data_IF_367335513051
#
_entry.id   IF_367335513051
#
_cell.length_a   1.000
_cell.length_b   1.000
_cell.length_c   1.000
_cell.angle_alpha   90.00
_cell.angle_beta   90.00
_cell.angle_gamma   90.00
#
_symmetry.space_group_name_H-M   'P 1'
#
loop_
_entity.id
_entity.type
_entity.pdbx_description
1 polymer ?
#
# COMPACT_ATOMS: atom_id res chain seq x y z
N UNK A 1 35.19 4.53 30.54
CA UNK A 1 35.76 5.02 28.87
C UNK A 1 37.13 5.29 29.09
N UNK A 2 37.49 5.08 27.40
CA UNK A 2 38.57 5.93 26.73
C UNK A 2 38.32 5.14 25.13
N UNK A 3 37.74 6.11 24.84
CA UNK A 3 37.44 6.30 22.95
C UNK A 3 39.28 5.92 22.51
N UNK A 4 38.89 5.13 21.84
CA UNK A 4 39.87 4.81 20.12
C UNK A 4 39.80 6.14 19.35
N UNK A 5 40.33 6.99 19.33
CA UNK A 5 40.30 8.04 17.78
C UNK A 5 40.55 7.15 16.64
N UNK A 6 40.31 6.90 15.24
CA UNK A 6 40.56 6.81 14.33
C UNK A 6 41.20 7.77 13.77
N UNK A 7 42.39 8.02 13.75
CA UNK A 7 43.41 9.30 13.27
C UNK A 7 43.89 8.37 11.65
N UNK A 8 43.57 8.28 10.97
CA UNK A 8 44.63 7.53 9.73
C UNK A 8 44.11 9.18 8.71
N UNK A 9 45.20 9.63 8.69
CA UNK A 9 45.45 10.83 7.42
C UNK A 9 46.58 10.25 6.82
N UNK A 10 45.83 11.13 5.48
CA UNK A 10 46.59 10.53 3.80
C UNK A 10 47.89 11.05 3.90
N UNK A 11 48.85 10.01 3.60
CA UNK A 11 50.27 10.69 3.94
C UNK A 11 50.96 11.25 2.57
N UNK A 12 50.35 10.55 1.52
CA UNK A 12 50.62 11.01 0.36
C UNK A 12 49.89 11.54 -1.29
N UNK A 13 50.21 12.40 -1.52
CA UNK A 13 49.12 12.79 -2.76
C UNK A 13 50.09 12.69 -4.00
N UNK A 14 50.39 11.47 -4.75
CA UNK A 14 51.00 11.56 -5.46
C UNK A 14 50.26 12.41 -7.46
N UNK A 15 50.90 13.17 -7.70
CA UNK A 15 50.43 14.16 -8.68
C UNK A 15 50.76 13.04 -10.07
N UNK A 16 50.02 12.66 -10.56
CA UNK A 16 50.22 12.09 -12.05
C UNK A 16 50.64 12.89 -13.01
N UNK A 17 52.54 12.67 -13.48
CA UNK A 17 52.71 12.97 -13.99
C UNK A 17 52.63 13.25 -15.36
N UNK A 18 51.94 14.48 -16.29
CA UNK A 18 51.28 13.77 -18.00
C UNK A 18 52.76 13.07 -18.67
N UNK A 19 52.41 11.91 -19.18
CA UNK A 19 53.71 11.15 -20.00
C UNK A 19 53.26 9.92 -20.26
N UNK A 20 52.28 9.21 -19.78
CA UNK A 20 51.35 7.99 -20.05
C UNK A 20 50.43 8.24 -21.28
N UNK A 21 51.12 7.92 -22.06
CA UNK A 21 50.17 7.38 -23.55
C UNK A 21 49.19 6.83 -23.27
N UNK A 22 48.07 7.68 -22.97
CA UNK A 22 46.40 7.00 -22.90
C UNK A 22 46.16 5.70 -23.70
N UNK A 23 47.07 5.00 -24.18
CA UNK A 23 46.46 3.92 -24.83
C UNK A 23 44.55 4.09 -24.23
N UNK A 24 44.25 4.68 -25.21
CA UNK A 24 42.79 4.22 -25.37
C UNK A 24 42.62 2.52 -25.64
N UNK A 25 41.92 2.00 -24.90
CA UNK A 25 41.56 0.32 -24.92
C UNK A 25 41.23 0.39 -26.14
N UNK A 26 41.70 -0.80 -27.17
CA UNK A 26 41.35 -0.88 -28.27
C UNK A 26 39.62 -1.16 -28.14
N UNK A 27 39.18 -0.46 -29.27
CA UNK A 27 37.59 0.26 -29.53
C UNK A 27 36.98 -1.36 -28.72
N UNK A 28 36.51 -0.76 -27.65
CA UNK A 28 35.48 -2.27 -26.97
C UNK A 28 34.33 -2.02 -27.81
N UNK A 29 33.43 -3.95 -28.08
CA UNK A 29 32.40 -3.52 -28.78
C UNK A 29 31.80 -2.33 -27.96
N UNK A 30 30.91 -2.16 -29.14
CA UNK A 30 30.45 -0.92 -29.32
C UNK A 30 28.76 -1.28 -28.25
N UNK A 31 28.60 -0.44 -27.08
CA UNK A 31 27.23 -0.89 -26.31
C UNK A 31 26.20 -1.26 -26.40
N UNK A 32 25.60 -2.21 -26.43
CA UNK A 32 24.27 -2.36 -27.28
C UNK A 32 23.23 -1.18 -27.05
N UNK A 33 22.76 -1.29 -28.23
CA UNK A 33 21.53 0.27 -28.58
C UNK A 33 20.77 0.08 -27.49
N UNK A 34 20.30 1.09 -26.57
CA UNK A 34 19.27 1.25 -25.41
C UNK A 34 18.41 0.95 -26.30
N UNK A 35 17.37 0.00 -26.43
CA UNK A 35 15.63 -0.49 -26.94
C UNK A 35 14.75 -0.02 -25.26
N UNK A 36 14.44 1.22 -25.53
CA UNK A 36 13.67 1.49 -24.23
C UNK A 36 12.47 0.61 -24.28
N UNK A 37 11.96 -0.71 -23.65
CA UNK A 37 10.96 -1.65 -23.61
C UNK A 37 9.65 -0.60 -23.37
N UNK A 38 9.04 -0.26 -24.39
CA UNK A 38 7.82 0.52 -24.98
C UNK A 38 6.57 0.36 -23.58
N UNK A 39 6.49 -0.86 -23.60
CA UNK A 39 5.51 -1.18 -21.91
C UNK A 39 5.89 -0.98 -20.58
N UNK A 40 7.26 -0.60 -20.94
CA UNK A 40 7.56 -0.06 -19.03
C UNK A 40 7.34 1.63 -19.04
N UNK A 41 7.39 2.08 -20.49
CA UNK A 41 7.30 3.68 -20.92
C UNK A 41 5.78 4.04 -20.67
N UNK A 42 5.33 3.39 -21.12
CA UNK A 42 3.42 3.39 -21.20
C UNK A 42 3.04 2.96 -19.74
N UNK A 43 3.79 2.43 -18.91
CA UNK A 43 3.42 2.12 -17.26
C UNK A 43 3.84 3.60 -16.68
N UNK A 44 5.01 4.47 -16.96
CA UNK A 44 5.33 5.48 -16.45
C UNK A 44 4.54 6.98 -16.99
N UNK A 45 4.23 6.72 -18.07
CA UNK A 45 3.12 7.85 -19.11
C UNK A 45 1.72 7.73 -18.37
N UNK A 46 1.49 6.37 -18.48
CA UNK A 46 -0.02 6.18 -18.01
C UNK A 46 -0.23 6.38 -16.77
N UNK A 47 0.62 6.99 -15.79
CA UNK A 47 0.28 6.55 -14.51
C UNK A 47 -1.44 7.02 -13.89
N UNK A 48 -1.88 5.85 -13.05
CA UNK A 48 -3.11 6.68 -12.66
C UNK A 48 -3.36 7.60 -12.15
N UNK A 49 -4.02 8.64 -12.30
CA UNK A 49 -4.57 9.82 -10.98
C UNK A 49 -4.99 9.35 -9.61
N UNK A 50 -4.63 10.18 -8.82
CA UNK A 50 -5.24 10.15 -7.54
C UNK A 50 -6.55 9.47 -7.24
N UNK A 51 -7.73 9.81 -8.13
CA UNK A 51 -9.07 9.22 -8.38
C UNK A 51 -8.89 7.75 -8.88
N UNK A 52 -8.63 7.99 -9.97
CA UNK A 52 -8.45 6.50 -10.61
C UNK A 52 -7.84 5.29 -9.49
N UNK A 53 -6.49 6.09 -8.80
CA UNK A 53 -5.94 4.81 -7.74
C UNK A 53 -7.26 4.67 -6.42
N UNK A 54 -7.70 5.86 -6.09
CA UNK A 54 -8.79 5.64 -5.23
C UNK A 54 -9.89 4.64 -5.11
N UNK A 55 -10.59 5.22 -6.56
CA UNK A 55 -11.35 3.81 -7.09
C UNK A 55 -10.68 2.60 -6.70
N UNK A 56 -9.81 2.14 -7.47
CA UNK A 56 -9.34 1.23 -7.26
C UNK A 56 -8.74 0.49 -6.00
N UNK A 57 -8.64 1.18 -5.43
CA UNK A 57 -7.95 0.97 -3.51
C UNK A 57 -9.05 0.76 -2.65
N UNK A 58 -10.17 1.30 -3.09
CA UNK A 58 -11.34 1.20 -2.09
C UNK A 58 -12.59 0.39 -2.67
N UNK A 59 -12.77 -0.31 -4.30
CA UNK A 59 -13.33 -0.95 -4.15
C UNK A 59 -12.80 -2.48 -4.46
N UNK A 60 -13.49 -3.34 -3.85
CA UNK A 60 -13.14 -4.93 -3.48
C UNK A 60 -13.30 -5.42 -5.11
N UNK A 61 -11.94 -5.94 -5.65
CA UNK A 61 -11.73 -6.67 -6.48
C UNK A 61 -12.78 -7.81 -6.99
N UNK A 62 -13.50 -8.34 -6.00
CA UNK A 62 -14.37 -9.38 -6.41
C UNK A 62 -15.68 -8.62 -5.28
N UNK A 63 -16.86 -8.30 -5.35
CA UNK A 63 -17.92 -8.40 -3.91
C UNK A 63 -19.19 -9.77 -5.18
N UNK A 64 -19.48 -10.13 -3.77
CA UNK A 64 -20.34 -11.04 -3.80
C UNK A 64 -21.68 -10.59 -4.17
N UNK A 65 -22.03 -10.75 -5.51
CA UNK A 65 -23.28 -10.05 -6.00
C UNK A 65 -24.71 -9.86 -5.15
N UNK A 66 -24.71 -11.23 -3.80
CA UNK A 66 -25.72 -10.82 -3.36
C UNK A 66 -25.46 -10.21 -2.02
N UNK A 67 -24.27 -9.61 -1.60
CA UNK A 67 -24.19 -8.54 -1.04
C UNK A 67 -24.53 -6.96 -0.99
N UNK A 68 -25.31 -7.26 -2.62
CA UNK A 68 -25.52 -5.90 -2.71
C UNK A 68 -27.01 -5.75 -2.59
N UNK A 69 -27.58 -6.76 -2.08
CA UNK A 69 -29.12 -7.10 -1.34
C UNK A 69 -29.06 -6.45 -0.23
N UNK A 70 -29.91 -5.24 0.08
CA UNK A 70 -29.38 -4.40 1.79
C UNK A 70 -30.12 -5.26 2.73
N UNK A 71 -30.66 -6.76 2.63
CA UNK A 71 -31.46 -7.18 3.73
C UNK A 71 -30.26 -8.27 4.01
N UNK A 72 -28.96 -8.81 3.08
CA UNK A 72 -28.07 -9.89 3.02
C UNK A 72 -27.15 -9.27 3.55
N UNK A 73 -26.74 -7.70 3.01
CA UNK A 73 -25.55 -7.03 3.39
C UNK A 73 -25.72 -6.71 5.70
N UNK A 74 -26.86 -6.64 5.26
CA UNK A 74 -27.25 -5.90 6.76
C UNK A 74 -27.23 -7.66 7.66
N UNK A 75 -27.50 -8.46 7.75
CA UNK A 75 -27.54 -10.26 8.37
C UNK A 75 -25.95 -10.21 8.25
N UNK A 76 -24.93 -9.96 6.93
CA UNK A 76 -23.65 -10.49 6.42
C UNK A 76 -22.98 -9.98 7.48
N UNK A 77 -23.20 -8.54 7.82
CA UNK A 77 -22.95 -7.54 9.01
C UNK A 77 -22.53 -7.98 10.20
N UNK A 78 -23.80 -8.54 10.87
CA UNK A 78 -23.80 -9.58 11.93
C UNK A 78 -23.56 -10.24 12.15
N UNK A 79 -23.48 -11.44 11.02
CA UNK A 79 -22.88 -12.39 11.33
C UNK A 79 -21.50 -12.60 11.56
N UNK A 80 -20.79 -10.89 10.23
CA UNK A 80 -19.33 -11.03 10.36
C UNK A 80 -18.67 -11.07 11.82
N UNK A 81 -19.52 -9.72 12.29
CA UNK A 81 -19.27 -9.23 13.75
C UNK A 81 -19.49 -10.20 14.74
N UNK A 82 -20.37 -11.52 15.19
CA UNK A 82 -20.50 -12.45 15.62
C UNK A 82 -18.83 -13.22 15.18
N UNK A 83 -18.75 -13.77 14.36
CA UNK A 83 -17.56 -14.32 14.04
C UNK A 83 -16.25 -13.70 14.39
N UNK A 84 -16.29 -12.40 14.22
CA UNK A 84 -14.64 -12.04 14.37
C UNK A 84 -14.79 -11.91 16.61
N UNK A 85 -16.02 -11.60 17.07
CA UNK A 85 -15.96 -11.62 18.60
C UNK A 85 -15.47 -12.96 19.20
N UNK A 86 -16.16 -13.87 18.44
CA UNK A 86 -15.67 -15.88 18.59
C UNK A 86 -14.39 -15.91 18.19
N UNK A 87 -14.16 -15.21 17.28
CA UNK A 87 -12.85 -15.38 16.75
C UNK A 87 -11.68 -14.59 17.64
N UNK A 88 -11.84 -13.32 18.45
CA UNK A 88 -11.65 -12.82 19.25
C UNK A 88 -11.20 -13.15 20.61
N UNK A 89 -11.61 -14.15 21.12
CA UNK A 89 -11.84 -14.94 22.14
C UNK A 89 -11.13 -15.87 22.46
N UNK A 90 -10.81 -16.75 21.01
CA UNK A 90 -9.44 -17.75 20.69
C UNK A 90 -7.96 -17.15 20.69
N UNK A 91 -8.03 -15.87 20.41
CA UNK A 91 -6.00 -15.37 20.23
C UNK A 91 -6.10 -14.02 21.12
N UNK A 92 -4.68 -13.78 21.45
CA UNK A 92 -4.36 -12.90 22.18
C UNK A 92 -3.16 -11.86 21.57
N UNK A 93 -3.22 -11.06 22.48
CA UNK A 93 -1.78 -9.93 22.16
C UNK A 93 -2.45 -8.77 20.46
N UNK A 94 -1.38 -8.78 19.82
CA UNK A 94 -2.11 -8.14 18.64
C UNK A 94 -2.97 -8.10 17.33
N UNK A 95 -3.13 -9.43 17.85
CA UNK A 95 -4.19 -10.37 16.64
C UNK A 95 -6.09 -9.68 17.60
N UNK A 96 -5.96 -10.21 18.68
CA UNK A 96 -6.39 -10.18 19.51
C UNK A 96 -7.64 -8.61 19.36
N UNK A 97 -6.64 -7.50 19.64
CA UNK A 97 -6.72 -5.79 19.36
C UNK A 97 -7.14 -5.47 17.84
N UNK A 98 -6.20 -6.70 16.96
CA UNK A 98 -6.99 -6.57 15.94
C UNK A 98 -8.25 -6.96 14.86
N UNK A 99 -8.50 -8.27 15.84
CA UNK A 99 -10.65 -8.03 15.81
C UNK A 99 -11.54 -7.56 16.23
N UNK A 100 -10.88 -7.29 17.77
CA UNK A 100 -12.09 -6.35 18.47
C UNK A 100 -11.99 -5.12 17.61
N UNK A 101 -10.96 -4.47 17.28
CA UNK A 101 -10.80 -3.13 16.23
C UNK A 101 -11.85 -3.57 15.24
N UNK A 102 -11.61 -4.23 14.60
CA UNK A 102 -12.52 -4.85 13.17
C UNK A 102 -13.95 -5.12 13.77
N UNK A 103 -14.31 -5.59 15.01
CA UNK A 103 -15.59 -5.64 15.53
C UNK A 103 -16.43 -4.37 15.73
N UNK A 104 -15.62 -3.19 16.43
CA UNK A 104 -15.73 -2.02 16.39
C UNK A 104 -16.17 -1.46 15.27
N UNK A 105 -15.43 -1.77 14.34
CA UNK A 105 -15.46 -1.08 13.40
C UNK A 105 -17.23 -1.11 12.61
N UNK A 106 -17.18 -2.39 12.55
CA UNK A 106 -18.28 -3.30 11.56
C UNK A 106 -19.37 -2.66 12.64
N UNK A 107 -19.90 -2.77 13.76
CA UNK A 107 -20.74 -2.35 14.73
C UNK A 107 -21.20 -0.29 14.90
N UNK A 108 -19.88 0.52 14.58
CA UNK A 108 -20.65 1.80 14.04
C UNK A 108 -21.07 1.92 12.89
N UNK A 109 -20.33 1.33 11.67
CA UNK A 109 -20.99 1.29 10.12
C UNK A 109 -22.47 0.86 10.03
N UNK A 110 -22.54 -0.02 11.05
CA UNK A 110 -24.09 -0.86 11.17
C UNK A 110 -24.96 0.79 11.84
N UNK A 111 -24.43 1.01 12.88
CA UNK A 111 -24.98 2.13 13.37
C UNK A 111 -25.27 3.44 12.48
N UNK A 112 -24.14 3.82 11.70
CA UNK A 112 -24.75 4.59 10.78
C UNK A 112 -25.28 4.56 9.71
N UNK A 113 -25.85 3.45 9.31
CA UNK A 113 -26.56 2.52 7.96
C UNK A 113 -28.23 3.07 8.51
N UNK A 114 -28.41 2.19 10.15
CA UNK A 114 -29.60 2.46 10.69
C UNK A 114 -29.94 4.23 11.06
N UNK A 115 -28.77 5.51 11.03
CA UNK A 115 -28.83 7.02 11.25
C UNK A 115 -29.57 7.48 9.76
N UNK A 116 -28.28 6.81 8.36
CA UNK A 116 -29.32 6.71 6.95
C UNK A 116 -30.33 6.81 6.73
N UNK A 117 -30.72 5.61 6.86
CA UNK A 117 -31.88 5.03 6.85
C UNK A 117 -33.07 5.60 6.99
N UNK A 118 -32.62 6.23 9.08
CA UNK A 118 -33.96 7.10 9.60
C UNK A 118 -34.14 8.35 8.86
N UNK A 119 -32.83 9.04 8.58
CA UNK A 119 -33.13 9.77 8.11
C UNK A 119 -33.56 9.97 6.68
N UNK A 120 -33.17 9.28 5.72
CA UNK A 120 -34.12 8.82 4.34
C UNK A 120 -35.80 8.87 4.35
N UNK A 121 -36.25 7.95 5.23
CA UNK A 121 -37.18 8.02 5.97
C UNK A 121 -37.78 8.83 6.65
N UNK A 122 -37.42 10.06 7.32
CA UNK A 122 -37.80 11.38 7.88
C UNK A 122 -38.10 12.36 6.36
N UNK A 123 -36.91 12.44 5.57
CA UNK A 123 -36.88 13.23 4.38
C UNK A 123 -38.55 12.49 3.19
N UNK A 124 -38.49 11.61 3.07
CA UNK A 124 -39.56 10.64 2.37
C UNK A 124 -41.05 11.22 3.15
N UNK A 125 -41.11 11.17 4.59
CA UNK A 125 -42.45 11.59 5.37
C UNK A 125 -43.12 12.89 5.29
N UNK A 126 -41.63 13.88 4.96
CA UNK A 126 -41.98 15.15 4.70
C UNK A 126 -41.76 16.00 5.74
#
# INVERSE_FOLDING_TARGET
MLSRRLDFGIESISRWRVGDQEHLPAEGKSAPRFEPNARELEKILRRPTLDERLTSLLQPIRIDPDLLEPGILAETRQETRLLLEAAAVQVSGQDRIALEAARTLIAEEMTLDEEVQSALAALLRG
#
